data_IF_537672095725
#
_entry.id   IF_537672095725
#
_cell.length_a   1.000
_cell.length_b   1.000
_cell.length_c   1.000
_cell.angle_alpha   90.00
_cell.angle_beta   90.00
_cell.angle_gamma   90.00
#
_symmetry.space_group_name_H-M   'P 1'
#
loop_
_entity.id
_entity.type
_entity.pdbx_description
1 polymer ?
#
# COMPACT_ATOMS: atom_id res chain seq x y z
N UNK A 1 -12.69 1.67 -8.47
CA UNK A 1 -12.04 2.32 -8.19
C UNK A 1 -11.54 1.69 -6.59
N UNK A 2 -10.35 2.56 -6.19
CA UNK A 2 -9.90 2.32 -5.19
C UNK A 2 -9.87 3.12 -3.87
N UNK A 3 -9.70 2.35 -2.64
CA UNK A 3 -9.84 3.41 -1.32
C UNK A 3 -8.77 3.46 -0.45
N UNK A 4 -8.27 4.40 -0.01
CA UNK A 4 -7.08 4.70 1.20
C UNK A 4 -7.70 5.23 2.08
N UNK A 5 -7.25 3.81 3.57
CA UNK A 5 -7.35 4.49 4.91
C UNK A 5 -6.73 4.22 6.02
N UNK A 6 -6.68 4.73 7.00
CA UNK A 6 -5.56 4.75 8.02
C UNK A 6 -5.69 5.08 9.28
N UNK A 7 -4.93 5.90 9.99
CA UNK A 7 -4.61 6.18 11.29
C UNK A 7 -3.47 6.97 11.85
N UNK A 8 -3.68 8.30 12.48
CA UNK A 8 -2.37 8.93 13.07
C UNK A 8 -2.77 8.76 14.15
N UNK A 9 -1.77 8.28 15.49
CA UNK A 9 -2.47 8.29 17.15
C UNK A 9 -1.06 9.38 17.60
N UNK A 10 -1.45 10.87 16.91
CA UNK A 10 -0.37 12.05 17.17
C UNK A 10 0.28 11.72 18.84
N UNK A 11 -0.88 11.60 19.24
CA UNK A 11 -0.15 11.42 21.00
C UNK A 11 0.21 10.40 21.40
N UNK A 12 -0.30 9.39 20.47
CA UNK A 12 0.05 7.83 21.13
C UNK A 12 -0.70 7.70 22.41
N UNK A 13 -1.77 7.86 22.86
CA UNK A 13 -2.63 7.67 23.73
C UNK A 13 -3.87 6.63 23.52
N UNK A 14 -3.58 6.33 22.71
CA UNK A 14 -5.13 5.11 22.03
C UNK A 14 -4.70 3.97 22.21
N UNK A 15 -5.63 2.90 23.09
CA UNK A 15 -5.32 1.90 23.58
C UNK A 15 -5.32 1.10 21.59
N UNK A 16 -4.12 0.30 21.99
CA UNK A 16 -3.97 -1.29 20.97
C UNK A 16 -5.41 -1.55 20.38
N UNK A 17 -6.30 -2.22 21.42
CA UNK A 17 -7.34 -2.34 20.92
C UNK A 17 -8.46 -1.74 20.74
N UNK A 18 -8.49 -0.39 20.41
CA UNK A 18 -9.17 0.60 19.92
C UNK A 18 -8.61 1.19 18.39
N UNK A 19 -7.32 1.08 17.92
CA UNK A 19 -6.66 1.30 17.13
C UNK A 19 -7.14 -0.04 16.65
N UNK A 20 -6.79 -1.05 16.64
CA UNK A 20 -7.37 -2.58 15.62
C UNK A 20 -8.90 -2.77 15.49
N UNK A 21 -9.97 -2.30 15.89
CA UNK A 21 -10.96 -1.71 15.81
C UNK A 21 -10.80 -0.94 14.42
N UNK A 22 -10.56 0.11 15.00
CA UNK A 22 -10.53 1.22 14.16
C UNK A 22 -10.15 0.69 12.69
N UNK A 23 -8.90 0.70 12.28
CA UNK A 23 -8.56 -0.28 11.21
C UNK A 23 -9.00 -0.75 10.83
N UNK A 24 -9.84 -2.06 11.50
CA UNK A 24 -10.91 -3.16 10.93
C UNK A 24 -12.05 -2.27 10.02
N UNK A 25 -12.42 -1.44 11.08
CA UNK A 25 -13.53 -0.38 10.65
C UNK A 25 -13.52 0.06 9.00
N UNK A 26 -12.47 0.78 9.12
CA UNK A 26 -12.04 1.75 8.01
C UNK A 26 -11.77 0.97 6.71
N UNK A 27 -11.09 -0.18 7.07
CA UNK A 27 -11.03 -1.03 5.82
C UNK A 27 -11.69 -1.77 5.65
N UNK A 28 -13.11 -2.59 6.45
CA UNK A 28 -14.24 -2.64 5.69
C UNK A 28 -15.07 -1.99 4.90
N UNK A 29 -15.48 -0.11 4.91
CA UNK A 29 -16.24 0.74 5.07
C UNK A 29 -15.02 0.94 3.53
N UNK A 30 -14.10 1.35 3.63
CA UNK A 30 -12.95 1.49 2.41
C UNK A 30 -13.64 -0.17 0.92
N UNK A 31 -13.87 -1.24 1.52
CA UNK A 31 -13.92 -2.06 0.57
C UNK A 31 -15.17 -1.71 -0.33
N UNK A 32 -16.21 -1.29 -0.28
CA UNK A 32 -16.47 -0.68 -1.23
C UNK A 32 -16.63 -0.47 -2.33
N UNK A 33 -15.20 0.15 -2.79
CA UNK A 33 -14.43 0.66 -3.51
C UNK A 33 -13.76 0.02 -3.93
N UNK A 34 -13.01 -1.45 -3.51
CA UNK A 34 -12.31 -2.33 -3.84
C UNK A 34 -12.11 -3.18 -2.87
N UNK A 35 -12.33 -4.60 -3.63
CA UNK A 35 -12.72 -6.17 -3.08
C UNK A 35 -11.16 -7.06 -3.24
N UNK A 36 -10.44 -6.57 -4.15
CA UNK A 36 -9.35 -7.57 -4.68
C UNK A 36 -8.77 -7.61 -3.75
N UNK A 37 -7.76 -6.60 -3.49
CA UNK A 37 -7.08 -6.93 -2.33
C UNK A 37 -7.30 -5.80 -1.35
N UNK A 38 -6.53 -6.58 -0.28
CA UNK A 38 -6.39 -5.50 0.94
C UNK A 38 -5.13 -5.39 1.59
N UNK A 39 -4.60 -4.45 1.92
CA UNK A 39 -2.94 -4.04 2.38
C UNK A 39 -2.99 -2.41 3.47
N UNK A 40 -1.76 -2.98 4.41
CA UNK A 40 -1.63 -1.90 5.18
C UNK A 40 -0.11 -1.95 5.10
N UNK A 41 0.23 -0.53 5.69
CA UNK A 41 1.59 -0.14 6.08
C UNK A 41 2.22 -0.24 7.52
N UNK A 42 2.53 0.14 8.18
CA UNK A 42 3.06 0.47 9.55
C UNK A 42 4.64 0.77 9.52
N UNK A 43 5.13 1.54 10.81
CA UNK A 43 6.65 1.55 11.00
C UNK A 43 6.81 0.71 12.37
N UNK A 44 7.93 -0.32 12.24
CA UNK A 44 8.05 -1.22 13.74
C UNK A 44 9.10 -1.05 13.74
N UNK A 45 10.02 -0.68 14.70
CA UNK A 45 11.96 -0.82 14.84
C UNK A 45 12.65 0.15 14.35
N UNK A 46 11.42 1.20 13.52
CA UNK A 46 12.47 2.16 12.69
C UNK A 46 12.61 1.68 11.39
N UNK A 47 11.85 0.33 11.12
CA UNK A 47 11.70 0.22 9.84
C UNK A 47 10.42 0.28 9.37
N UNK A 48 9.89 0.37 8.17
CA UNK A 48 8.95 -0.02 7.11
C UNK A 48 8.66 -1.15 7.57
N UNK A 49 7.16 -1.86 7.83
CA UNK A 49 6.55 -2.90 7.44
C UNK A 49 5.11 -3.13 6.30
N UNK A 50 5.04 -3.56 5.18
CA UNK A 50 4.24 -3.71 4.80
C UNK A 50 3.27 -4.99 4.65
N UNK A 51 2.09 -5.49 4.68
CA UNK A 51 1.04 -6.71 5.03
C UNK A 51 -0.08 -6.23 3.99
N UNK A 52 0.15 -7.35 3.07
CA UNK A 52 -0.89 -7.60 1.33
C UNK A 52 -1.35 -8.84 1.18
N UNK A 53 -2.80 -8.72 1.02
CA UNK A 53 -3.55 -9.55 0.91
C UNK A 53 -4.14 -9.49 -0.53
N UNK A 54 -4.53 -10.68 -1.28
CA UNK A 54 -5.42 -10.74 -2.35
C UNK A 54 -6.59 -10.91 -2.17
N UNK A 55 -7.35 -10.20 -1.01
CA UNK A 55 -8.41 -10.74 -1.06
C UNK A 55 -9.36 -9.46 -0.17
N UNK A 56 -10.68 -9.10 -0.23
CA UNK A 56 -11.28 -8.59 0.37
C UNK A 56 -11.21 -7.94 1.80
N UNK A 57 -11.53 -7.00 2.43
CA UNK A 57 -10.64 -6.22 3.58
C UNK A 57 -11.73 -7.15 5.18
N UNK A 58 -12.90 -7.73 4.56
CA UNK A 58 -13.60 -8.46 5.32
C UNK A 58 -13.10 -9.89 5.94
N UNK A 59 -12.33 -10.18 4.55
CA UNK A 59 -11.43 -11.60 4.73
C UNK A 59 -10.22 -11.45 5.40
N UNK A 60 -10.20 -10.34 5.45
CA UNK A 60 -8.56 -10.22 5.91
C UNK A 60 -8.30 -9.90 7.50
N UNK A 61 -7.35 -10.67 8.61
CA UNK A 61 -6.83 -10.26 9.51
C UNK A 61 -5.93 -9.23 9.61
N UNK A 62 -5.57 -7.96 9.49
CA UNK A 62 -4.97 -6.74 9.96
C UNK A 62 -4.34 -6.96 10.41
N UNK A 63 -2.85 -6.78 11.10
CA UNK A 63 -2.34 -6.91 12.26
C UNK A 63 -1.30 -5.72 12.35
N UNK A 64 -0.73 -5.04 13.72
CA UNK A 64 0.44 -4.47 13.75
C UNK A 64 0.57 -4.38 14.84
N UNK A 65 1.84 -4.32 15.96
CA UNK A 65 1.91 -4.46 16.62
C UNK A 65 1.42 -3.31 18.15
N UNK A 66 1.29 -3.59 19.47
CA UNK A 66 1.83 -2.49 20.08
C UNK A 66 2.60 -1.28 20.23
N UNK A 67 1.78 -0.43 20.39
CA UNK A 67 2.93 1.00 20.05
C UNK A 67 3.03 1.66 18.93
N UNK A 68 2.37 1.10 17.49
CA UNK A 68 2.03 1.47 16.14
C UNK A 68 0.99 2.71 16.73
N UNK A 69 2.08 3.88 16.11
CA UNK A 69 1.13 4.78 16.33
C UNK A 69 0.70 5.62 14.68
N UNK A 70 1.02 5.16 13.68
CA UNK A 70 0.17 4.88 11.95
C UNK A 70 0.48 4.24 11.45
N UNK A 71 -0.97 3.79 10.59
CA UNK A 71 -0.91 2.73 9.63
C UNK A 71 -1.30 3.42 8.51
N UNK A 72 -1.06 2.84 7.09
CA UNK A 72 -1.53 3.54 6.36
C UNK A 72 -2.19 2.43 5.37
N UNK A 73 -3.43 2.38 5.03
CA UNK A 73 -4.29 1.06 4.51
C UNK A 73 -4.58 1.59 3.28
N UNK A 74 -4.88 0.28 2.32
CA UNK A 74 -5.91 0.27 0.84
C UNK A 74 -6.54 -0.52 0.69
N UNK A 75 -7.39 -0.28 -0.42
CA UNK A 75 -8.53 -1.84 -0.63
C UNK A 75 -8.24 -1.35 -2.17
N UNK A 76 -8.14 -2.69 -3.08
CA UNK A 76 -7.61 -2.12 -4.35
C UNK A 76 -8.89 -2.74 -5.00
N UNK A 77 -9.25 -2.10 -6.63
CA UNK A 77 -10.06 -2.54 -7.57
C UNK A 77 -8.67 -2.38 -8.12
N UNK A 78 -8.59 -3.95 -8.80
CA UNK A 78 -8.10 -4.04 -10.36
C UNK A 78 -8.32 -3.37 -11.44
N UNK A 79 -7.27 -2.31 -11.66
CA UNK A 79 -7.43 -1.74 -13.35
C UNK A 79 -6.40 -1.86 -14.19
N UNK A 80 -4.65 -2.14 -13.61
CA UNK A 80 -4.13 -2.77 -14.00
C UNK A 80 -3.05 -3.76 -13.39
N UNK A 81 -2.51 -5.06 -13.61
CA UNK A 81 -1.46 -6.04 -13.06
C UNK A 81 -2.62 -6.56 -12.68
N UNK A 82 -2.12 -8.01 -12.23
CA UNK A 82 -3.26 -9.05 -11.22
C UNK A 82 -2.82 -8.81 -9.91
N UNK A 83 -4.05 -8.62 -9.50
CA UNK A 83 -4.38 -8.45 -7.81
C UNK A 83 -3.73 -9.83 -6.92
N UNK A 84 -3.32 -11.02 -7.82
CA UNK A 84 -2.80 -12.16 -7.64
C UNK A 84 -1.49 -12.10 -6.85
N UNK A 85 -1.08 -11.16 -7.51
CA UNK A 85 0.32 -10.97 -7.35
C UNK A 85 0.71 -9.75 -6.04
N UNK A 86 0.69 -10.11 -5.05
CA UNK A 86 0.76 -8.90 -3.64
C UNK A 86 2.13 -7.66 -4.53
N UNK A 87 3.15 -7.81 -5.25
CA UNK A 87 3.73 -6.29 -5.13
C UNK A 87 2.83 -5.74 -6.38
N UNK A 88 1.61 -5.54 -7.07
CA UNK A 88 0.87 -5.49 -7.36
C UNK A 88 -0.25 -4.81 -6.62
N UNK A 89 -0.21 -5.38 -5.44
CA UNK A 89 -1.43 -4.64 -4.11
C UNK A 89 -0.71 -3.33 -3.68
N UNK A 90 -1.17 -2.45 -3.31
CA UNK A 90 -0.88 -1.13 -2.27
C UNK A 90 -0.96 -1.89 -0.72
N UNK A 91 -0.30 -1.26 0.37
CA UNK A 91 1.09 -0.22 -0.17
C UNK A 91 2.22 -0.39 -0.91
N UNK A 92 2.51 0.20 -1.98
CA UNK A 92 3.91 -0.08 -1.76
C UNK A 92 5.57 0.49 -1.41
N UNK A 93 5.95 -0.06 -0.91
CA UNK A 93 7.22 0.44 0.25
C UNK A 93 8.54 1.01 -0.84
N UNK A 94 8.81 1.70 -0.48
CA UNK A 94 10.11 2.17 -1.24
C UNK A 94 11.18 2.86 -0.36
N UNK A 95 12.32 3.08 -0.90
CA UNK A 95 13.29 4.18 -0.45
C UNK A 95 13.87 5.32 -1.18
N UNK A 96 14.39 6.49 0.14
CA UNK A 96 14.82 7.37 -0.52
C UNK A 96 15.96 7.61 0.36
N UNK A 97 17.13 7.46 -0.19
CA UNK A 97 18.53 7.54 0.63
C UNK A 97 18.46 6.94 1.57
N UNK A 98 18.24 6.24 2.76
CA UNK A 98 18.48 6.38 4.67
C UNK A 98 17.15 5.81 4.61
N UNK A 99 15.99 6.77 4.44
CA UNK A 99 14.54 6.97 4.80
C UNK A 99 13.52 5.32 3.79
N UNK A 100 12.73 4.69 4.72
CA UNK A 100 11.64 4.08 3.92
C UNK A 100 10.85 4.73 3.92
N UNK A 101 9.65 4.67 2.96
CA UNK A 101 8.58 5.07 2.70
C UNK A 101 7.23 4.07 2.43
N UNK A 102 6.11 4.02 2.38
CA UNK A 102 4.89 3.62 1.99
C UNK A 102 4.09 4.28 0.80
N UNK A 103 3.72 4.03 0.39
CA UNK A 103 2.55 4.70 -0.31
C UNK A 103 1.74 3.76 -1.30
N UNK A 104 0.15 4.88 -0.65
CA UNK A 104 -0.79 4.32 -1.44
C UNK A 104 -1.32 5.10 -2.44
N UNK A 105 -1.54 5.10 -3.61
CA UNK A 105 -2.24 5.36 -4.63
C UNK A 105 -3.91 5.07 -5.04
N UNK A 106 -4.89 5.99 -4.91
CA UNK A 106 -6.32 5.69 -5.53
C UNK A 106 -6.05 6.68 -6.82
N UNK A 107 -5.79 5.86 -7.76
CA UNK A 107 -6.10 6.84 -9.39
C UNK A 107 -5.00 5.40 -10.32
N UNK A 108 -5.01 5.83 -11.62
CA UNK A 108 -4.04 5.36 -12.60
C UNK A 108 -3.76 6.41 -13.56
N UNK A 109 -2.22 5.94 -13.62
CA UNK A 109 -1.58 6.54 -14.17
C UNK A 109 -1.60 6.53 -16.21
N UNK A 110 -1.95 7.12 -16.61
CA UNK A 110 -2.51 6.81 -18.44
C UNK A 110 -1.03 6.66 -19.28
N UNK A 111 -0.31 7.33 -18.92
CA UNK A 111 1.28 7.19 -19.41
C UNK A 111 2.34 6.49 -19.21
N UNK A 112 1.77 5.69 -17.92
CA UNK A 112 2.90 4.86 -17.80
C UNK A 112 4.07 4.32 -17.90
N UNK A 113 3.29 3.42 -19.64
CA UNK A 113 4.50 3.48 -20.47
C UNK A 113 5.52 3.98 -21.22
N UNK A 114 4.99 5.38 -20.91
CA UNK A 114 6.16 6.63 -21.73
C UNK A 114 6.84 6.97 -20.76
N UNK A 115 6.28 6.81 -19.37
CA UNK A 115 6.88 7.55 -18.34
C UNK A 115 8.48 6.44 -17.89
N UNK A 116 8.19 5.01 -18.26
CA UNK A 116 8.61 3.59 -17.68
C UNK A 116 9.73 3.98 -19.06
N UNK A 117 9.54 3.96 -20.03
CA UNK A 117 10.52 4.47 -21.39
C UNK A 117 11.45 5.61 -21.24
N UNK A 118 10.88 6.86 -20.41
CA UNK A 118 11.96 8.19 -20.29
C UNK A 118 12.97 7.85 -18.85
N UNK A 119 12.29 7.30 -18.44
CA UNK A 119 12.83 6.90 -16.71
C UNK A 119 14.00 5.71 -16.70
N UNK A 120 13.74 5.10 -18.15
CA UNK A 120 14.43 3.73 -18.37
C UNK A 120 14.74 3.04 -17.12
N UNK A 121 12.99 2.82 -16.46
CA UNK A 121 12.77 1.55 -15.60
C UNK A 121 12.76 0.33 -16.50
N UNK A 122 13.37 -0.68 -15.52
CA UNK A 122 13.19 -2.13 -15.92
C UNK A 122 11.73 -2.72 -16.42
N UNK A 123 11.68 -3.40 -17.77
CA UNK A 123 10.54 -3.78 -17.51
C UNK A 123 10.36 -4.97 -17.18
N UNK A 124 9.60 -5.35 -15.98
CA UNK A 124 9.58 -6.65 -15.21
C UNK A 124 8.80 -7.59 -16.02
N UNK A 125 8.55 -8.60 -15.76
CA UNK A 125 7.87 -9.75 -16.55
C UNK A 125 6.48 -9.39 -16.42
N UNK A 126 5.69 -8.29 -15.45
CA UNK A 126 4.94 -8.16 -15.30
C UNK A 126 4.13 -7.05 -15.89
N UNK A 127 3.45 -7.10 -16.85
CA UNK A 127 3.65 -5.95 -18.02
C UNK A 127 2.78 -5.12 -18.19
N UNK A 128 2.23 -4.50 -16.80
CA UNK A 128 0.98 -3.62 -16.55
C UNK A 128 1.49 -3.23 -14.87
N UNK A 129 2.89 -2.97 -14.35
CA UNK A 129 2.90 -2.20 -13.23
C UNK A 129 3.26 -1.28 -13.24
N UNK A 130 2.24 0.31 -12.07
CA UNK A 130 2.78 1.50 -12.14
C UNK A 130 4.02 1.65 -11.40
N UNK A 131 5.34 2.23 -12.41
CA UNK A 131 6.31 2.16 -11.70
C UNK A 131 5.72 3.83 -10.90
N UNK A 132 6.36 4.27 -9.62
CA UNK A 132 5.83 5.66 -9.17
C UNK A 132 7.42 6.13 -9.28
N UNK A 133 7.64 7.22 -10.08
CA UNK A 133 8.91 8.64 -9.66
C UNK A 133 8.09 9.88 -8.53
N UNK A 134 9.27 9.03 -7.40
CA UNK A 134 8.75 10.57 -6.72
C UNK A 134 10.41 11.35 -6.31
N UNK A 135 10.67 12.47 -6.73
CA UNK A 135 11.51 13.29 -6.39
C UNK A 135 12.65 12.92 -7.27
N UNK A 136 12.22 12.83 -8.77
CA UNK A 136 13.63 12.03 -9.60
C UNK A 136 14.00 10.58 -9.00
N UNK A 137 13.77 9.74 -8.38
CA UNK A 137 14.09 8.63 -8.07
C UNK A 137 13.15 7.82 -8.42
N UNK A 138 13.52 6.48 -8.66
CA UNK A 138 12.82 5.66 -9.67
C UNK A 138 12.43 4.93 -8.41
N UNK A 139 11.22 3.81 -8.19
CA UNK A 139 10.80 3.08 -6.93
C UNK A 139 10.06 2.03 -8.23
N UNK A 140 10.58 1.02 -7.91
CA UNK A 140 10.00 -0.60 -8.73
C UNK A 140 10.00 -1.33 -7.16
N UNK A 141 8.89 -1.74 -7.57
CA UNK A 141 8.43 -2.99 -6.67
C UNK A 141 9.19 -3.97 -6.72
N UNK A 142 9.69 -4.58 -5.42
CA UNK A 142 10.74 -5.86 -5.60
C UNK A 142 9.76 -6.90 -5.47
N UNK A 143 10.57 -7.90 -6.21
CA UNK A 143 9.66 -9.53 -6.43
C UNK A 143 10.30 -9.65 -4.66
N UNK A 144 9.55 -10.57 -4.20
CA UNK A 144 9.67 -11.78 -2.99
C UNK A 144 10.13 -12.82 -3.68
#
# INVERSE_FOLDING_TARGET
>A
MCAGFGFLDYKGKISNAVLKKLIHYLSVAAEVRGTDATGIAYVRDGSMVTYKKPKPAHKVKLFFPRGTRSVIGHTRFTTQGSEKQNCNNHPFEGHCGKESFALAHNGVLYNDRELRREQHLPTTPIENEPSIVYGGKKYTEYKD
#
